data_IF_118117196903
#
_entry.id   IF_118117196903
#
_cell.length_a   1.000
_cell.length_b   1.000
_cell.length_c   1.000
_cell.angle_alpha   90.00
_cell.angle_beta   90.00
_cell.angle_gamma   90.00
#
_symmetry.space_group_name_H-M   'P 1'
#
loop_
_entity.id
_entity.type
_entity.pdbx_description
1 polymer ?
#
# COMPACT_ATOMS: atom_id res chain seq x y z
N UNK A 1 2.36 -0.86 -36.53
CA UNK A 1 3.24 -1.57 -36.63
C UNK A 1 3.90 -3.23 -36.38
N UNK A 2 3.70 -3.51 -37.27
CA UNK A 2 4.05 -5.70 -36.66
C UNK A 2 4.84 -5.88 -37.18
N UNK A 3 5.72 -6.93 -36.61
CA UNK A 3 6.56 -8.60 -36.60
C UNK A 3 6.00 -8.86 -37.75
N UNK A 4 6.87 -9.93 -38.46
CA UNK A 4 6.00 -11.40 -38.91
C UNK A 4 6.13 -12.19 -38.13
N UNK A 5 5.29 -13.03 -38.43
CA UNK A 5 5.12 -14.35 -37.59
C UNK A 5 6.03 -15.74 -38.08
N UNK A 6 6.66 -16.63 -37.46
CA UNK A 6 7.13 -17.72 -37.60
C UNK A 6 8.23 -18.16 -36.03
N UNK A 7 8.97 -19.04 -36.54
CA UNK A 7 9.75 -20.18 -35.36
C UNK A 7 11.27 -19.05 -35.01
N UNK A 8 10.99 -18.04 -35.48
CA UNK A 8 11.73 -16.34 -34.95
C UNK A 8 11.14 -15.45 -35.30
N UNK A 9 10.92 -14.48 -34.21
CA UNK A 9 10.42 -13.09 -35.04
C UNK A 9 11.02 -12.08 -34.42
N UNK A 10 11.00 -10.95 -35.01
CA UNK A 10 12.10 -9.79 -35.34
C UNK A 10 10.96 -8.46 -33.81
N UNK A 11 11.94 -7.73 -32.90
CA UNK A 11 11.61 -6.77 -32.34
C UNK A 11 11.16 -5.50 -32.96
N UNK A 12 10.09 -4.55 -32.49
CA UNK A 12 9.91 -3.43 -33.13
C UNK A 12 10.87 -2.24 -31.56
N UNK A 13 10.89 -1.99 -32.17
CA UNK A 13 11.97 -0.48 -31.36
C UNK A 13 11.68 0.70 -31.61
N UNK A 14 11.17 1.60 -30.69
CA UNK A 14 10.52 2.85 -30.77
C UNK A 14 11.59 3.66 -30.10
N UNK A 15 12.30 4.75 -30.35
CA UNK A 15 13.43 5.27 -29.47
C UNK A 15 13.31 6.72 -30.14
N UNK A 16 13.42 8.02 -29.48
CA UNK A 16 14.04 9.36 -29.96
C UNK A 16 15.02 9.64 -29.49
N UNK A 17 15.87 10.34 -30.64
CA UNK A 17 17.34 10.90 -30.53
C UNK A 17 17.77 10.93 -29.39
N UNK A 18 19.29 10.89 -28.73
CA UNK A 18 20.12 11.15 -28.19
C UNK A 18 20.47 12.38 -28.31
N UNK A 19 20.73 13.09 -26.87
CA UNK A 19 21.74 14.60 -27.28
C UNK A 19 22.34 14.72 -26.31
N UNK A 20 23.89 15.01 -26.96
CA UNK A 20 24.88 15.33 -25.95
C UNK A 20 25.26 16.98 -25.29
N UNK A 21 24.55 17.43 -25.65
CA UNK A 21 23.95 19.25 -25.22
C UNK A 21 23.30 19.94 -24.84
N UNK A 22 21.80 19.45 -25.39
CA UNK A 22 20.71 20.03 -24.99
C UNK A 22 20.00 18.85 -24.37
N UNK A 23 18.59 19.02 -24.17
CA UNK A 23 17.71 18.11 -24.13
C UNK A 23 17.42 17.23 -25.41
N UNK A 24 17.14 15.74 -24.87
CA UNK A 24 16.64 14.90 -26.12
C UNK A 24 14.85 15.12 -26.28
N UNK A 25 14.64 14.24 -27.33
CA UNK A 25 13.10 14.20 -27.72
C UNK A 25 12.34 13.34 -27.33
N UNK A 26 11.14 13.86 -27.11
CA UNK A 26 10.05 12.83 -26.52
C UNK A 26 9.45 11.69 -27.07
N UNK A 27 8.78 10.97 -26.16
CA UNK A 27 8.03 10.19 -27.06
C UNK A 27 6.70 9.92 -26.28
N UNK A 28 5.47 10.30 -27.19
CA UNK A 28 4.07 10.07 -26.59
C UNK A 28 3.14 9.07 -27.30
N UNK A 29 2.74 8.42 -26.56
CA UNK A 29 1.65 7.52 -26.54
C UNK A 29 0.22 7.97 -26.43
N UNK A 30 -0.48 8.45 -27.54
CA UNK A 30 -2.43 8.67 -26.77
C UNK A 30 -3.15 8.09 -27.30
N UNK A 31 -4.26 8.29 -27.02
CA UNK A 31 -5.79 7.50 -27.26
C UNK A 31 -5.72 8.60 -27.85
N UNK A 32 -7.14 8.79 -28.92
CA UNK A 32 -7.71 9.38 -29.40
C UNK A 32 -8.89 9.72 -28.53
N UNK A 33 -9.39 11.28 -28.78
CA UNK A 33 -10.78 11.99 -27.48
C UNK A 33 -11.76 11.89 -29.27
N UNK A 34 -12.66 11.70 -27.92
CA UNK A 34 -14.34 11.99 -28.72
C UNK A 34 -15.19 12.87 -27.91
N UNK A 35 -15.73 13.64 -28.60
CA UNK A 35 -16.54 14.34 -27.89
C UNK A 35 -18.27 13.88 -27.73
N UNK A 36 -18.47 12.89 -28.02
CA UNK A 36 -19.83 12.62 -27.56
C UNK A 36 -20.12 10.79 -27.91
N UNK A 37 -18.88 10.04 -27.66
CA UNK A 37 -18.78 8.81 -27.58
C UNK A 37 -17.69 8.50 -26.78
N UNK A 38 -17.16 6.93 -26.64
CA UNK A 38 -16.20 6.41 -25.70
C UNK A 38 -14.73 6.58 -26.50
N UNK A 39 -13.85 7.33 -25.81
CA UNK A 39 -12.38 7.64 -26.19
C UNK A 39 -11.14 6.60 -26.92
N UNK A 40 -10.90 6.80 -27.17
CA UNK A 40 -10.08 5.61 -27.83
C UNK A 40 -8.94 5.07 -25.96
N UNK A 41 -8.78 3.84 -26.32
CA UNK A 41 -8.03 2.93 -25.46
C UNK A 41 -6.41 2.67 -25.13
N UNK A 42 -5.54 2.32 -24.93
CA UNK A 42 -4.03 2.14 -25.13
C UNK A 42 -4.02 0.79 -23.75
N UNK A 43 -3.81 -0.10 -24.71
CA UNK A 43 -3.20 -1.47 -24.58
C UNK A 43 -2.29 -1.71 -24.47
N UNK A 44 -0.93 -2.64 -22.94
CA UNK A 44 0.37 -3.12 -23.33
C UNK A 44 0.68 -3.80 -22.55
N UNK A 45 0.24 -4.94 -23.59
CA UNK A 45 0.54 -6.80 -22.77
C UNK A 45 1.12 -7.19 -23.37
N UNK A 46 1.84 -8.12 -22.40
CA UNK A 46 2.97 -9.07 -23.41
C UNK A 46 1.89 -10.01 -24.16
N UNK A 47 3.01 -11.30 -24.76
CA UNK A 47 2.23 -12.27 -25.20
C UNK A 47 2.17 -13.56 -24.25
N UNK A 48 1.01 -14.43 -24.49
CA UNK A 48 1.03 -15.76 -23.99
C UNK A 48 2.04 -16.60 -24.43
N UNK A 49 2.84 -17.34 -23.07
CA UNK A 49 3.48 -18.60 -23.16
C UNK A 49 2.72 -20.18 -23.04
N UNK A 50 2.77 -20.86 -23.57
CA UNK A 50 2.13 -22.43 -22.84
C UNK A 50 3.07 -22.93 -22.63
N UNK A 51 4.56 -23.26 -22.93
CA UNK A 51 5.75 -24.04 -21.98
C UNK A 51 6.80 -23.28 -21.25
N UNK A 52 6.67 -21.78 -21.55
CA UNK A 52 7.69 -21.28 -20.39
C UNK A 52 7.23 -19.81 -20.09
N UNK A 53 8.21 -19.16 -19.83
CA UNK A 53 7.71 -17.87 -19.26
C UNK A 53 7.58 -17.34 -20.10
N UNK A 54 6.09 -16.43 -19.68
CA UNK A 54 5.86 -14.90 -20.52
C UNK A 54 6.76 -13.76 -20.36
N UNK A 55 6.80 -12.77 -21.08
CA UNK A 55 7.44 -11.43 -21.54
C UNK A 55 7.16 -10.72 -19.98
N UNK A 56 7.53 -9.81 -19.66
CA UNK A 56 7.40 -8.75 -18.62
C UNK A 56 7.52 -7.63 -19.68
N UNK A 57 6.79 -6.61 -18.60
CA UNK A 57 6.63 -5.13 -18.63
C UNK A 57 7.39 -4.62 -18.17
N UNK A 58 8.19 -3.74 -18.07
CA UNK A 58 8.93 -2.73 -16.98
C UNK A 58 8.71 -1.18 -17.43
N UNK A 59 8.16 -0.27 -16.46
CA UNK A 59 8.38 1.30 -16.60
C UNK A 59 8.77 1.57 -15.58
N UNK A 60 9.99 2.26 -15.67
CA UNK A 60 11.13 3.15 -14.86
C UNK A 60 10.95 4.28 -15.95
N UNK A 61 11.41 5.42 -14.58
CA UNK A 61 12.53 6.28 -14.79
C UNK A 61 13.76 6.24 -15.29
N UNK A 62 14.44 7.04 -16.28
CA UNK A 62 16.09 7.34 -16.55
C UNK A 62 16.84 7.57 -14.92
N UNK A 63 17.97 7.07 -14.96
CA UNK A 63 18.51 7.27 -13.53
C UNK A 63 19.40 8.88 -13.99
N UNK A 64 19.79 9.29 -12.94
CA UNK A 64 20.60 11.15 -13.15
C UNK A 64 22.07 10.32 -12.32
N UNK A 65 22.82 11.35 -12.67
CA UNK A 65 23.76 10.85 -11.79
C UNK A 65 24.37 12.42 -10.89
N UNK A 66 23.84 13.61 -11.46
CA UNK A 66 24.30 14.49 -10.74
C UNK A 66 23.03 15.52 -10.04
N UNK A 67 21.95 15.13 -10.27
CA UNK A 67 20.54 15.69 -10.55
C UNK A 67 19.92 15.02 -9.89
N UNK A 68 18.41 15.52 -10.30
CA UNK A 68 17.00 14.76 -9.65
C UNK A 68 16.55 13.62 -10.74
N UNK A 69 15.99 12.29 -10.80
CA UNK A 69 15.73 11.87 -11.61
C UNK A 69 13.86 11.80 -12.17
N UNK A 70 13.42 11.79 -13.17
CA UNK A 70 12.04 12.04 -13.48
C UNK A 70 11.02 11.41 -12.48
N UNK A 71 10.18 11.69 -12.46
CA UNK A 71 8.92 10.66 -11.92
C UNK A 71 8.03 9.62 -12.52
N UNK A 72 7.84 8.67 -12.37
CA UNK A 72 6.66 8.00 -12.51
C UNK A 72 5.14 7.59 -12.37
N UNK A 73 4.52 8.55 -12.93
CA UNK A 73 3.03 8.71 -12.02
C UNK A 73 1.83 7.56 -13.06
N UNK A 74 1.16 7.06 -11.75
CA UNK A 74 0.33 6.16 -12.62
C UNK A 74 -1.32 6.57 -11.55
N UNK A 75 -2.12 6.83 -12.46
CA UNK A 75 -3.82 7.77 -11.93
C UNK A 75 -4.13 7.58 -13.20
N UNK A 76 -5.57 7.52 -12.68
CA UNK A 76 -7.29 7.87 -13.46
C UNK A 76 -7.18 8.93 -13.98
N UNK A 77 -7.67 9.56 -14.48
CA UNK A 77 -8.93 10.71 -15.22
C UNK A 77 -9.41 11.19 -13.93
N UNK A 78 -9.63 12.30 -14.12
CA UNK A 78 -10.76 13.40 -13.01
C UNK A 78 -12.16 13.03 -13.99
N UNK A 79 -13.02 13.55 -13.29
CA UNK A 79 -14.39 13.36 -13.70
C UNK A 79 -15.07 14.90 -12.88
N UNK A 80 -15.36 14.81 -13.95
CA UNK A 80 -16.21 16.70 -13.33
C UNK A 80 -17.88 16.83 -13.29
N UNK A 81 -18.36 15.96 -13.18
CA UNK A 81 -19.87 15.49 -13.17
C UNK A 81 -20.34 14.03 -13.12
N UNK A 82 -19.51 13.22 -13.05
CA UNK A 82 -19.41 11.57 -12.94
C UNK A 82 -18.57 11.10 -12.09
N UNK A 83 -18.29 9.77 -11.97
CA UNK A 83 -17.59 9.02 -11.20
C UNK A 83 -15.71 9.00 -11.86
N UNK A 84 -14.59 9.15 -11.36
CA UNK A 84 -13.27 8.69 -11.90
C UNK A 84 -13.26 7.11 -11.91
N UNK A 85 -12.38 6.55 -13.17
CA UNK A 85 -12.39 5.09 -13.16
C UNK A 85 -11.11 4.87 -11.98
N UNK A 86 -10.83 3.80 -11.39
CA UNK A 86 -10.43 2.93 -10.57
C UNK A 86 -8.90 2.84 -11.11
N UNK A 87 -7.80 2.78 -9.73
CA UNK A 87 -6.64 2.06 -10.30
C UNK A 87 -6.69 0.76 -9.59
N UNK A 88 -6.36 -0.04 -10.35
CA UNK A 88 -5.95 -1.91 -10.10
C UNK A 88 -4.49 -1.89 -9.85
N UNK A 89 -3.86 -2.69 -8.59
CA UNK A 89 -2.67 -3.44 -8.64
C UNK A 89 -2.33 -4.90 -8.27
N UNK A 90 -2.72 -5.79 -9.04
CA UNK A 90 -2.90 -7.22 -8.16
C UNK A 90 -1.76 -7.98 -9.01
N UNK A 91 -1.50 -9.27 -8.17
CA UNK A 91 -0.91 -10.45 -9.21
C UNK A 91 -1.63 -11.18 -9.43
N UNK A 92 -1.40 -12.03 -10.59
CA UNK A 92 -2.39 -13.16 -11.34
C UNK A 92 -2.48 -14.41 -10.47
N UNK A 93 -3.76 -14.69 -10.43
CA UNK A 93 -3.86 -16.46 -9.93
C UNK A 93 -3.11 -17.40 -10.40
N UNK A 94 -3.03 -17.87 -9.50
CA UNK A 94 -1.80 -18.95 -10.05
C UNK A 94 -2.07 -20.68 -9.09
N UNK A 95 -1.84 -21.79 -9.64
CA UNK A 95 -2.31 -23.05 -8.90
C UNK A 95 -1.20 -23.67 -7.99
N UNK A 96 0.08 -23.02 -8.01
CA UNK A 96 0.96 -23.09 -6.72
C UNK A 96 1.56 -22.08 -6.13
N UNK A 97 2.12 -21.31 -6.20
CA UNK A 97 2.11 -19.81 -5.68
C UNK A 97 2.10 -18.61 -6.36
N UNK A 98 0.93 -17.68 -5.92
CA UNK A 98 0.64 -16.30 -6.94
C UNK A 98 2.53 -15.34 -6.54
N UNK A 99 2.46 -14.20 -7.42
CA UNK A 99 3.73 -13.48 -7.03
C UNK A 99 3.52 -12.58 -6.28
N UNK A 100 4.48 -11.28 -5.36
CA UNK A 100 4.02 -10.79 -4.76
C UNK A 100 4.25 -9.27 -4.87
N UNK A 101 3.60 -8.63 -4.22
CA UNK A 101 3.43 -6.97 -4.60
C UNK A 101 4.54 -5.87 -3.54
N UNK A 102 5.47 -5.20 -3.86
CA UNK A 102 6.73 -4.74 -3.29
C UNK A 102 6.36 -2.90 -3.30
N UNK A 103 5.57 -3.08 -2.25
CA UNK A 103 5.97 -1.06 -2.19
C UNK A 103 7.04 -0.40 -1.14
N UNK A 104 8.01 -0.20 -1.95
CA UNK A 104 9.28 -0.33 -1.03
C UNK A 104 9.94 1.48 -1.42
N UNK A 105 10.22 2.67 -0.82
CA UNK A 105 10.89 3.76 -0.89
C UNK A 105 12.04 3.35 -0.72
N UNK A 106 13.32 3.95 -1.49
CA UNK A 106 14.61 3.26 -1.71
C UNK A 106 15.40 3.98 -0.47
N UNK A 107 16.82 3.39 -0.04
CA UNK A 107 17.35 4.10 0.71
C UNK A 107 18.16 5.02 0.54
N UNK A 108 18.54 6.04 1.61
CA UNK A 108 19.15 7.09 1.48
C UNK A 108 20.47 7.35 2.20
N UNK A 109 21.78 7.73 1.65
CA UNK A 109 22.41 8.63 3.21
C UNK A 109 22.24 9.51 3.70
N UNK A 110 21.15 10.43 3.15
CA UNK A 110 20.23 11.57 3.90
C UNK A 110 18.85 10.88 4.70
N UNK A 111 18.04 11.64 4.07
CA UNK A 111 16.30 11.64 4.34
C UNK A 111 15.77 10.63 3.39
N UNK A 112 15.62 9.46 3.69
CA UNK A 112 14.38 8.86 2.97
C UNK A 112 13.28 9.00 2.94
N UNK A 113 12.80 8.42 1.21
CA UNK A 113 11.20 8.82 1.05
C UNK A 113 10.02 8.25 2.43
N UNK A 114 8.89 8.59 2.37
CA UNK A 114 8.09 8.10 3.04
C UNK A 114 7.10 7.01 1.94
N UNK A 115 6.41 6.47 2.36
CA UNK A 115 5.15 5.43 1.95
C UNK A 115 3.65 5.97 2.65
N UNK A 116 3.01 6.60 1.71
CA UNK A 116 1.42 7.24 2.35
C UNK A 116 0.30 6.27 1.66
N UNK A 117 -0.79 6.22 2.64
CA UNK A 117 -1.92 5.83 2.10
C UNK A 117 -2.89 6.36 2.63
N UNK A 118 -3.60 7.13 1.72
CA UNK A 118 -4.76 7.93 2.74
C UNK A 118 -6.05 7.24 1.50
N UNK A 119 -7.18 7.65 2.02
CA UNK A 119 -8.21 7.54 1.43
C UNK A 119 -8.78 8.80 1.16
N UNK A 120 -9.86 9.24 0.18
CA UNK A 120 -10.30 10.28 -0.09
C UNK A 120 -11.25 10.86 1.05
N UNK A 121 -11.46 12.24 1.30
CA UNK A 121 -12.39 13.11 1.96
C UNK A 121 -13.56 13.23 1.43
N UNK A 122 -14.89 13.49 1.48
CA UNK A 122 -15.87 13.82 1.12
C UNK A 122 -16.67 14.94 1.88
N UNK A 123 -17.06 15.76 0.97
CA UNK A 123 -17.57 17.45 1.57
C UNK A 123 -19.45 17.00 1.87
N UNK A 124 -19.81 15.82 1.48
CA UNK A 124 -21.84 15.70 1.49
C UNK A 124 -21.95 14.08 1.62
N UNK A 125 -20.58 13.53 1.28
CA UNK A 125 -21.33 11.82 1.59
C UNK A 125 -20.08 11.47 2.61
N UNK A 126 -19.99 9.65 2.72
CA UNK A 126 -18.90 9.22 3.63
C UNK A 126 -18.02 9.19 2.60
N UNK A 127 -16.79 9.15 3.87
CA UNK A 127 -15.43 9.05 3.05
C UNK A 127 -15.28 7.83 2.87
N UNK A 128 -13.64 8.11 2.06
CA UNK A 128 -13.68 5.99 2.04
C UNK A 128 -12.80 5.42 2.81
N UNK A 129 -12.68 4.41 3.47
CA UNK A 129 -11.90 3.81 3.91
C UNK A 129 -10.48 3.18 3.39
N UNK A 130 -9.67 2.96 4.73
CA UNK A 130 -8.56 1.94 4.28
C UNK A 130 -8.47 0.32 4.67
N UNK A 131 -8.53 -0.70 4.51
CA UNK A 131 -8.80 -2.07 4.78
C UNK A 131 -7.44 -2.75 4.59
N UNK A 132 -6.82 -3.38 5.80
CA UNK A 132 -5.99 -4.32 5.43
C UNK A 132 -6.14 -5.65 5.69
N UNK A 133 -6.08 -7.19 5.32
CA UNK A 133 -5.99 -8.21 6.05
C UNK A 133 -5.03 -8.97 4.78
N UNK A 134 -4.89 -9.76 6.27
CA UNK A 134 -4.09 -11.16 5.68
C UNK A 134 -4.78 -11.86 5.18
N UNK A 135 -4.44 -13.10 4.01
CA UNK A 135 -5.38 -13.86 3.78
C UNK A 135 -5.55 -14.96 4.45
N UNK A 136 -6.63 -15.89 4.55
CA UNK A 136 -6.67 -17.29 5.12
C UNK A 136 -6.20 -18.23 4.45
N UNK A 137 -6.50 -19.30 5.06
CA UNK A 137 -6.02 -20.45 4.75
C UNK A 137 -7.27 -21.71 5.27
N UNK A 138 -7.27 -22.12 3.71
CA UNK A 138 -8.77 -22.79 4.15
C UNK A 138 -8.23 -24.21 4.61
N UNK A 139 -7.06 -24.98 4.49
CA UNK A 139 -6.25 -26.41 5.00
C UNK A 139 -6.02 -26.00 5.98
N UNK A 140 -5.13 -27.18 6.71
CA UNK A 140 -4.65 -27.37 8.26
C UNK A 140 -3.03 -26.41 8.11
N UNK A 141 -2.94 -25.46 7.56
CA UNK A 141 -1.79 -24.80 7.53
C UNK A 141 -2.75 -23.19 8.29
N UNK A 142 -1.46 -22.44 8.76
CA UNK A 142 -1.83 -21.30 9.24
C UNK A 142 -2.46 -20.31 8.32
N UNK A 143 -3.17 -19.49 8.91
CA UNK A 143 -3.35 -18.11 7.94
C UNK A 143 -2.10 -16.91 8.16
N UNK A 144 -2.30 -15.87 6.95
CA UNK A 144 -1.40 -14.91 7.04
C UNK A 144 -1.12 -13.92 8.39
N UNK A 145 0.12 -13.18 8.42
CA UNK A 145 0.03 -12.16 9.67
C UNK A 145 -0.23 -10.70 8.80
N UNK A 146 -0.53 -9.86 9.56
CA UNK A 146 0.03 -8.44 9.48
C UNK A 146 0.40 -7.68 10.48
N UNK A 147 1.70 -7.30 10.38
CA UNK A 147 2.52 -6.92 11.26
C UNK A 147 2.79 -5.28 11.16
N UNK A 148 2.61 -4.31 12.11
CA UNK A 148 3.26 -3.38 12.11
C UNK A 148 4.28 -3.17 13.31
N UNK A 149 5.73 -2.59 12.60
CA UNK A 149 6.51 -2.16 13.10
C UNK A 149 7.22 -0.98 13.27
N UNK A 150 7.47 0.16 13.98
CA UNK A 150 8.60 1.01 13.96
C UNK A 150 9.54 0.84 14.02
N UNK A 151 10.30 1.65 12.80
CA UNK A 151 12.00 1.55 12.90
C UNK A 151 12.58 1.87 13.80
N UNK A 152 14.06 1.15 14.64
CA UNK A 152 14.68 1.46 14.91
C UNK A 152 15.90 2.99 14.97
N UNK A 153 16.20 3.23 16.11
CA UNK A 153 17.19 4.81 15.77
C UNK A 153 18.32 4.66 17.11
N UNK A 154 19.02 5.03 16.63
CA UNK A 154 20.18 5.32 18.03
C UNK A 154 20.02 6.72 18.70
N UNK A 155 19.68 7.58 18.64
CA UNK A 155 19.21 8.66 19.67
C UNK A 155 17.60 8.23 19.95
N UNK A 156 16.92 8.22 18.79
CA UNK A 156 15.11 8.88 19.11
C UNK A 156 14.42 7.46 18.26
N UNK A 157 13.80 6.29 18.79
CA UNK A 157 12.99 5.41 17.87
C UNK A 157 11.84 5.91 17.33
N UNK A 158 11.26 4.89 16.00
CA UNK A 158 9.86 5.38 15.44
C UNK A 158 8.90 5.19 16.20
N UNK A 159 7.86 5.53 16.75
CA UNK A 159 6.53 5.48 17.09
C UNK A 159 4.98 4.65 16.21
N UNK A 160 4.63 3.80 17.06
CA UNK A 160 3.22 3.28 16.41
C UNK A 160 2.26 4.07 16.91
N UNK A 161 1.13 4.99 15.91
CA UNK A 161 0.35 5.69 16.73
C UNK A 161 -0.86 5.12 16.27
N UNK A 162 -1.67 4.63 17.27
CA UNK A 162 -3.45 3.98 16.67
C UNK A 162 -3.87 5.28 17.56
N UNK A 163 -5.03 5.64 16.46
CA UNK A 163 -6.58 7.11 17.19
C UNK A 163 -7.62 6.53 16.43
N UNK A 164 -8.50 6.76 17.15
CA UNK A 164 -10.15 6.89 15.83
C UNK A 164 -10.25 8.06 15.83
N UNK A 165 -10.88 8.53 15.10
CA UNK A 165 -11.70 10.10 14.74
C UNK A 165 -12.13 10.37 15.45
N UNK A 166 -12.23 12.23 15.64
CA UNK A 166 -13.05 12.67 16.32
C UNK A 166 -14.38 12.68 15.76
N UNK A 167 -15.53 13.19 16.46
CA UNK A 167 -16.91 14.47 16.05
C UNK A 167 -17.16 15.37 16.38
N UNK A 168 -17.76 16.05 15.61
CA UNK A 168 -18.08 17.50 16.85
C UNK A 168 -19.77 17.03 17.62
N UNK A 169 -20.54 16.69 16.46
CA UNK A 169 -21.81 16.37 16.90
C UNK A 169 -22.08 15.11 17.25
N UNK A 170 -21.62 13.86 17.16
CA UNK A 170 -22.18 12.87 17.18
C UNK A 170 -20.92 12.15 18.06
N UNK A 171 -21.10 10.93 18.24
CA UNK A 171 -19.95 9.88 19.13
C UNK A 171 -18.67 9.48 18.20
N UNK A 172 -17.66 9.69 18.74
CA UNK A 172 -16.20 9.31 18.25
C UNK A 172 -16.18 8.28 18.07
N UNK A 173 -14.90 7.70 17.11
CA UNK A 173 -15.08 6.43 16.36
C UNK A 173 -14.39 5.71 17.70
N UNK A 174 -14.56 4.86 17.69
CA UNK A 174 -13.82 3.73 18.57
C UNK A 174 -12.62 2.76 18.03
N UNK A 175 -11.34 2.07 19.31
CA UNK A 175 -10.36 1.29 19.01
C UNK A 175 -11.09 0.10 19.50
N UNK A 176 -11.06 -0.86 18.85
CA UNK A 176 -11.65 -2.46 19.09
C UNK A 176 -10.28 -3.44 18.66
N UNK A 177 -10.02 -3.84 19.95
CA UNK A 177 -8.89 -5.17 19.70
C UNK A 177 -9.40 -6.05 20.27
N UNK A 178 -8.92 -7.57 19.46
CA UNK A 178 -9.81 -8.47 20.11
C UNK A 178 -8.99 -9.85 19.60
N UNK A 179 -8.76 -10.62 19.96
CA UNK A 179 -7.86 -11.66 19.27
C UNK A 179 -8.79 -12.87 19.06
N UNK A 180 -8.29 -13.76 18.25
CA UNK A 180 -8.98 -14.79 17.57
C UNK A 180 -9.48 -15.84 18.41
N UNK A 181 -10.61 -16.54 18.09
CA UNK A 181 -11.80 -17.46 18.64
C UNK A 181 -10.85 -18.76 18.13
N UNK A 182 -11.13 -19.93 18.92
CA UNK A 182 -11.03 -21.33 18.56
C UNK A 182 -11.88 -21.82 18.69
N UNK A 183 -12.65 -23.20 17.46
CA UNK A 183 -13.69 -23.69 18.00
C UNK A 183 -13.68 -24.94 18.66
N UNK A 184 -12.37 -25.83 18.73
CA UNK A 184 -11.83 -26.67 19.58
C UNK A 184 -10.77 -26.84 20.25
N UNK A 185 -10.20 -25.74 20.40
CA UNK A 185 -8.80 -25.10 21.28
C UNK A 185 -9.36 -23.93 22.01
N UNK A 186 -8.26 -23.30 22.68
CA UNK A 186 -8.18 -21.66 23.21
C UNK A 186 -7.93 -20.90 22.81
N UNK A 187 -8.93 -20.28 22.83
CA UNK A 187 -8.70 -18.88 21.74
C UNK A 187 -7.32 -18.33 22.21
N UNK A 188 -6.86 -16.99 21.09
CA UNK A 188 -6.23 -16.46 21.54
C UNK A 188 -6.01 -15.44 22.12
N UNK A 189 -4.58 -14.96 22.26
CA UNK A 189 -3.98 -14.11 24.00
C UNK A 189 -4.17 -12.47 23.25
N UNK A 190 -4.28 -11.66 24.31
CA UNK A 190 -3.76 -10.11 23.68
C UNK A 190 -2.50 -9.91 24.86
N UNK A 191 -1.21 -9.24 24.48
CA UNK A 191 -0.16 -9.24 25.51
C UNK A 191 -0.36 -7.65 25.33
N UNK A 192 -0.12 -7.36 25.84
CA UNK A 192 0.20 -5.51 26.41
C UNK A 192 1.61 -5.30 27.17
N UNK A 193 2.80 -5.05 27.07
CA UNK A 193 4.11 -5.38 27.84
C UNK A 193 4.48 -3.95 27.08
N UNK A 194 5.44 -3.14 28.03
CA UNK A 194 6.71 -2.36 28.08
C UNK A 194 7.97 -3.10 27.60
N UNK A 195 8.99 -2.95 26.97
CA UNK A 195 10.27 -4.03 26.59
C UNK A 195 10.88 -3.55 27.85
N UNK A 196 11.79 -4.80 28.50
CA UNK A 196 12.49 -5.12 29.47
C UNK A 196 13.90 -4.84 29.08
N UNK A 197 14.39 -3.83 30.25
CA UNK A 197 15.86 -3.63 29.71
C UNK A 197 16.72 -4.87 30.16
N UNK A 198 17.37 -5.09 29.19
CA UNK A 198 18.26 -6.29 30.09
C UNK A 198 19.87 -5.75 30.14
N UNK A 199 20.23 -4.99 30.27
CA UNK A 199 21.54 -4.12 30.51
C UNK A 199 21.39 -3.88 31.84
N UNK A 200 20.22 -3.51 32.48
CA UNK A 200 20.07 -2.87 33.83
C UNK A 200 20.68 -1.67 33.96
N UNK A 201 20.77 -0.60 32.89
CA UNK A 201 21.47 0.96 32.73
C UNK A 201 20.21 1.54 32.78
N UNK A 202 18.83 1.35 32.31
CA UNK A 202 17.69 2.37 32.15
C UNK A 202 16.83 1.16 32.59
N UNK A 203 15.38 2.59 32.34
CA UNK A 203 14.37 1.99 33.32
C UNK A 203 13.54 1.91 32.45
N UNK A 204 12.31 0.64 32.57
CA UNK A 204 11.03 0.16 31.26
C UNK A 204 10.77 1.41 31.44
N UNK A 205 9.35 1.47 30.03
CA UNK A 205 8.76 2.14 30.40
C UNK A 205 7.21 1.91 30.32
N UNK A 206 6.36 3.20 31.25
CA UNK A 206 5.22 2.70 32.09
C UNK A 206 4.07 2.14 30.79
N UNK A 207 2.86 1.61 31.13
CA UNK A 207 1.61 1.38 31.03
C UNK A 207 0.67 2.05 31.52
N UNK A 208 -0.24 3.14 31.08
CA UNK A 208 -0.97 3.62 31.16
C UNK A 208 -2.30 3.63 30.25
N UNK A 209 -3.50 3.36 31.54
CA UNK A 209 -4.62 2.85 30.88
C UNK A 209 -5.80 3.73 31.69
N UNK A 210 -6.01 4.94 31.18
CA UNK A 210 -7.22 5.91 31.36
C UNK A 210 -8.33 6.20 30.79
N UNK A 211 -9.49 6.77 31.68
CA UNK A 211 -10.80 7.29 30.55
C UNK A 211 -10.39 8.93 30.63
N UNK A 212 -10.94 9.05 29.55
CA UNK A 212 -11.17 10.50 29.31
C UNK A 212 -11.55 11.55 30.18
N UNK A 213 -11.34 12.89 30.18
CA UNK A 213 -11.59 13.79 31.13
C UNK A 213 -12.77 14.30 30.26
N UNK A 214 -13.75 14.87 31.08
CA UNK A 214 -14.97 14.94 30.52
C UNK A 214 -15.86 16.17 31.54
N UNK A 215 -16.77 17.01 31.38
CA UNK A 215 -16.99 18.01 32.29
C UNK A 215 -18.60 17.82 32.65
N UNK A 216 -19.49 16.69 32.31
CA UNK A 216 -20.51 16.15 32.76
C UNK A 216 -19.98 14.56 33.16
N UNK A 217 -19.82 13.02 32.45
CA UNK A 217 -19.70 11.96 33.08
C UNK A 217 -18.47 11.73 32.10
N UNK A 218 -17.22 11.20 33.08
CA UNK A 218 -16.42 10.06 32.35
C UNK A 218 -16.54 9.05 32.50
N UNK A 219 -16.00 8.21 31.05
CA UNK A 219 -16.13 6.60 31.01
C UNK A 219 -15.12 5.78 32.11
N UNK A 220 -16.28 4.61 32.35
CA UNK A 220 -15.52 3.56 32.90
C UNK A 220 -14.18 2.46 32.43
N UNK A 221 -13.44 2.19 33.15
CA UNK A 221 -12.61 1.11 33.21
C UNK A 221 -13.14 -0.11 33.52
N UNK A 222 -13.50 -0.58 33.01
CA UNK A 222 -14.16 -1.87 32.99
C UNK A 222 -13.11 -3.26 33.15
N UNK A 223 -12.23 -4.28 33.87
CA UNK A 223 -11.81 -5.52 34.11
C UNK A 223 -12.58 -6.63 34.46
N UNK A 224 -12.91 -7.53 33.81
CA UNK A 224 -13.61 -8.80 33.94
C UNK A 224 -12.81 -9.64 33.31
N UNK A 225 -12.82 -11.30 34.23
CA UNK A 225 -13.06 -12.18 33.45
C UNK A 225 -14.41 -12.69 33.03
N UNK A 226 -13.71 -14.08 32.24
CA UNK A 226 -15.00 -14.78 31.62
C UNK A 226 -15.04 -15.06 32.56
N UNK A 227 -16.53 -16.04 32.60
CA UNK A 227 -17.74 -17.13 33.51
C UNK A 227 -16.65 -18.86 33.14
#
# INVERSE_FOLDING_TARGET
>A
ISTGSGAQTGGVNIQSGSSTASASGDIAILGGAAAEEQSGSISIVTGNSETSAAGSIMVASGKSELGETGAVKIKSGAASSGISGGVTVETGKASQASGNINLITGNALGNSGSLQMKSGSSASGNSGSISMFAGDSSTALAGGDVLLQAGSGTAVAGQVKISAGASETATGGSIRVASGKSGVGGSGSISMQTASDSTGASSSGDINIASGISSSKSGDILLNTGD
#
